data_IF_198198317730
#
_entry.id   IF_198198317730
#
_cell.length_a   1.000
_cell.length_b   1.000
_cell.length_c   1.000
_cell.angle_alpha   90.00
_cell.angle_beta   90.00
_cell.angle_gamma   90.00
#
_symmetry.space_group_name_H-M   'P 1'
#
loop_
_entity.id
_entity.type
_entity.pdbx_description
1 polymer ?
#
# COMPACT_ATOMS: atom_id res chain seq x y z
N UNK A 1 -65.39 22.53 -7.89
CA UNK A 1 -64.51 21.44 -7.05
C UNK A 1 -63.14 21.49 -7.33
N UNK A 2 -62.48 21.68 -6.65
CA UNK A 2 -61.02 21.80 -6.85
C UNK A 2 -60.40 20.57 -7.43
N UNK A 3 -59.81 20.55 -8.42
CA UNK A 3 -58.86 20.09 -8.81
C UNK A 3 -57.45 20.22 -9.10
N UNK A 4 -56.54 19.84 -7.70
CA UNK A 4 -55.08 20.00 -7.54
C UNK A 4 -54.26 18.84 -8.65
N UNK A 5 -53.03 19.44 -9.03
CA UNK A 5 -51.81 19.04 -9.59
C UNK A 5 -51.56 19.78 -10.68
N UNK A 6 -49.98 20.30 -10.52
CA UNK A 6 -49.16 20.07 -9.62
C UNK A 6 -48.00 20.24 -10.11
N UNK A 7 -47.59 21.68 -10.27
CA UNK A 7 -46.44 22.43 -10.79
C UNK A 7 -44.78 21.72 -10.28
N UNK A 8 -44.20 20.29 -10.87
CA UNK A 8 -43.01 20.05 -10.80
C UNK A 8 -41.89 20.75 -11.51
N UNK A 9 -41.55 21.96 -11.53
CA UNK A 9 -40.25 22.47 -12.06
C UNK A 9 -39.00 21.78 -10.76
N UNK A 10 -38.20 21.89 -11.53
CA UNK A 10 -36.58 22.14 -11.16
C UNK A 10 -35.97 20.71 -10.82
N UNK A 11 -34.60 20.71 -11.82
CA UNK A 11 -33.33 20.04 -10.92
C UNK A 11 -32.67 18.76 -11.64
N UNK A 12 -31.90 18.99 -12.40
CA UNK A 12 -30.89 18.37 -12.58
C UNK A 12 -29.82 18.44 -11.57
N UNK A 13 -29.37 18.52 -10.50
CA UNK A 13 -28.24 18.69 -9.98
C UNK A 13 -28.17 17.25 -8.40
N UNK A 14 -27.32 16.53 -8.60
CA UNK A 14 -26.90 15.43 -7.82
C UNK A 14 -26.05 14.19 -8.11
N UNK A 15 -25.08 14.39 -9.00
CA UNK A 15 -23.79 13.19 -8.92
C UNK A 15 -23.60 13.54 -7.63
N UNK A 16 -23.65 12.70 -7.02
CA UNK A 16 -22.73 12.70 -5.66
C UNK A 16 -21.36 12.11 -5.82
N UNK A 17 -20.40 12.10 -5.61
CA UNK A 17 -18.77 11.97 -5.22
C UNK A 17 -19.13 10.79 -3.92
N UNK A 18 -18.54 9.71 -4.42
CA UNK A 18 -18.47 9.04 -3.50
C UNK A 18 -16.80 9.17 -3.26
N UNK A 19 -17.01 10.35 -2.07
CA UNK A 19 -15.76 10.77 -1.42
C UNK A 19 -15.92 10.09 0.12
N UNK A 20 -14.93 8.65 -0.02
CA UNK A 20 -14.65 7.87 1.00
C UNK A 20 -13.52 7.13 0.57
N UNK A 21 -12.38 8.45 0.47
CA UNK A 21 -11.00 8.24 0.67
C UNK A 21 -11.04 7.78 2.00
N UNK A 22 -10.70 6.09 2.22
CA UNK A 22 -10.46 5.82 3.44
C UNK A 22 -8.72 5.76 3.18
N UNK A 23 -8.07 6.80 3.67
CA UNK A 23 -6.66 6.78 4.35
C UNK A 23 -6.49 5.62 5.18
N UNK A 24 -6.31 4.60 4.67
CA UNK A 24 -5.78 3.10 5.24
C UNK A 24 -4.54 3.22 5.42
N UNK A 25 -4.07 4.35 6.14
CA UNK A 25 -2.32 4.42 7.01
C UNK A 25 -2.55 3.90 7.98
N UNK A 26 -2.73 2.85 8.09
CA UNK A 26 -2.94 1.36 9.53
C UNK A 26 -1.83 1.40 9.07
N UNK A 27 -0.97 1.82 10.31
CA UNK A 27 0.59 2.01 10.62
C UNK A 27 0.22 1.37 12.12
N UNK A 28 -0.71 -0.01 12.48
CA UNK A 28 -0.36 -0.83 13.07
C UNK A 28 1.00 -1.71 13.14
N UNK A 29 1.89 -1.10 14.03
CA UNK A 29 2.87 -1.89 14.61
C UNK A 29 2.75 -3.24 15.43
N UNK A 30 2.32 -4.30 14.98
CA UNK A 30 2.04 -5.88 15.54
C UNK A 30 3.62 -6.17 15.47
N UNK A 31 4.15 -5.86 16.66
CA UNK A 31 5.64 -6.56 17.19
C UNK A 31 5.19 -8.00 17.42
N UNK A 32 5.60 -8.65 16.96
CA UNK A 32 5.52 -10.15 16.70
C UNK A 32 6.86 -10.75 16.02
N UNK A 33 7.90 -10.53 17.04
CA UNK A 33 9.45 -11.12 16.45
C UNK A 33 9.12 -12.57 17.36
N UNK A 34 8.84 -13.84 16.50
CA UNK A 34 9.27 -14.68 16.43
C UNK A 34 10.60 -15.38 16.66
N UNK A 35 11.11 -15.00 17.37
CA UNK A 35 12.65 -16.00 18.03
C UNK A 35 12.75 -16.99 17.15
N UNK A 36 13.53 -16.51 15.90
CA UNK A 36 14.13 -17.78 15.11
C UNK A 36 15.30 -17.09 15.56
N UNK A 37 16.34 -16.82 16.55
CA UNK A 37 17.47 -16.89 16.96
C UNK A 37 18.09 -17.78 17.32
N UNK A 38 18.84 -18.84 16.62
CA UNK A 38 19.92 -19.37 16.61
C UNK A 38 20.56 -19.63 14.89
N UNK A 39 21.89 -19.18 14.70
CA UNK A 39 22.42 -19.37 14.23
C UNK A 39 22.30 -18.51 12.38
N UNK A 40 22.61 -17.65 12.36
CA UNK A 40 23.08 -16.78 11.80
C UNK A 40 23.85 -15.41 12.42
N UNK A 41 25.29 -15.72 13.31
CA UNK A 41 25.66 -14.89 13.87
C UNK A 41 26.89 -14.25 13.06
N UNK A 42 26.09 -13.63 11.44
CA UNK A 42 27.05 -12.53 10.78
C UNK A 42 26.09 -11.36 10.86
N UNK A 43 26.38 -10.27 11.21
CA UNK A 43 26.37 -8.70 11.34
C UNK A 43 25.69 -8.32 10.27
N UNK A 44 26.01 -8.85 9.39
CA UNK A 44 25.17 -8.55 7.67
C UNK A 44 23.98 -9.32 7.94
N UNK A 45 23.48 -9.90 8.26
CA UNK A 45 22.50 -10.68 7.76
C UNK A 45 21.05 -10.89 8.91
N UNK A 46 19.80 -10.19 8.23
CA UNK A 46 18.53 -10.89 9.51
C UNK A 46 17.58 -11.75 8.68
N UNK A 47 17.41 -12.27 8.96
CA UNK A 47 16.45 -13.01 8.83
C UNK A 47 15.13 -12.70 9.44
N UNK A 48 14.11 -12.14 8.55
CA UNK A 48 12.73 -11.77 8.90
C UNK A 48 11.80 -12.28 7.82
N UNK A 49 10.30 -12.78 8.60
CA UNK A 49 9.48 -12.88 8.19
C UNK A 49 8.15 -12.19 8.06
N UNK A 50 7.62 -11.86 7.31
CA UNK A 50 7.10 -10.95 6.82
C UNK A 50 5.48 -11.21 6.02
N UNK A 51 3.77 -10.81 6.66
CA UNK A 51 2.92 -11.04 6.24
C UNK A 51 2.99 -9.71 5.72
N UNK A 52 2.36 -9.93 3.91
CA UNK A 52 2.38 -9.03 3.11
C UNK A 52 0.54 -9.28 2.42
N UNK A 53 -0.17 -8.33 1.55
CA UNK A 53 -1.51 -8.43 1.75
C UNK A 53 -1.13 -8.57 -0.27
N UNK A 54 0.10 -8.61 -0.50
CA UNK A 54 0.04 -8.99 -1.97
C UNK A 54 2.07 -8.96 -1.84
N UNK A 55 1.87 -9.91 -3.08
CA UNK A 55 3.52 -9.75 -3.78
C UNK A 55 3.76 -8.82 -4.32
N UNK A 56 3.59 -7.72 -4.24
CA UNK A 56 4.10 -6.62 -5.07
C UNK A 56 5.31 -6.20 -4.52
N UNK A 57 5.99 -5.89 -4.97
CA UNK A 57 7.34 -5.49 -4.74
C UNK A 57 7.32 -4.46 -3.83
N UNK A 58 6.67 -3.34 -3.83
CA UNK A 58 6.72 -2.39 -3.42
C UNK A 58 5.80 -2.53 -1.87
N UNK A 59 5.36 -3.27 -1.39
CA UNK A 59 4.99 -3.64 -0.21
C UNK A 59 6.10 -4.58 0.33
N UNK A 60 6.89 -5.52 -0.19
CA UNK A 60 7.63 -6.84 0.35
C UNK A 60 8.71 -5.99 0.64
N UNK A 61 8.91 -4.69 0.09
CA UNK A 61 9.89 -3.83 0.40
C UNK A 61 9.60 -2.87 1.62
N UNK A 62 8.62 -2.28 1.72
CA UNK A 62 7.69 -1.62 3.18
C UNK A 62 8.23 -2.53 4.28
N UNK A 63 7.28 -3.83 3.99
CA UNK A 63 7.46 -4.59 5.01
C UNK A 63 8.95 -5.29 5.51
N UNK A 64 9.98 -5.35 4.10
CA UNK A 64 11.15 -6.61 4.55
C UNK A 64 12.40 -5.20 5.11
N UNK A 65 12.21 -3.86 4.79
CA UNK A 65 12.90 -3.18 4.98
C UNK A 65 12.21 -2.03 6.36
N UNK A 66 11.34 -1.96 6.43
CA UNK A 66 10.68 -1.17 7.84
C UNK A 66 10.51 -0.10 7.18
N UNK A 67 11.07 0.63 6.06
CA UNK A 67 10.09 1.70 5.29
C UNK A 67 9.01 2.65 5.32
N UNK A 68 8.69 3.60 5.36
CA UNK A 68 7.51 3.79 4.71
C UNK A 68 7.32 3.65 3.07
N UNK A 69 6.53 3.69 2.70
CA UNK A 69 5.95 3.54 1.10
C UNK A 69 6.88 4.58 0.57
N UNK A 70 6.51 6.10 0.64
CA UNK A 70 6.94 7.32 -0.22
C UNK A 70 8.13 6.85 -0.68
N UNK A 71 9.49 6.67 0.89
CA UNK A 71 10.68 6.20 1.03
C UNK A 71 11.03 5.04 -0.36
N UNK A 72 10.28 4.42 -0.17
CA UNK A 72 10.67 2.94 -1.50
C UNK A 72 10.30 3.41 -2.69
N UNK A 73 9.16 4.36 -3.04
CA UNK A 73 8.38 4.60 -4.27
C UNK A 73 10.35 6.08 -4.87
N UNK A 74 10.38 6.94 -4.06
CA UNK A 74 11.57 8.03 -4.04
C UNK A 74 12.69 6.90 -4.28
N UNK A 75 13.12 5.78 -4.16
CA UNK A 75 14.40 5.24 -4.18
C UNK A 75 13.94 4.37 -5.69
N UNK A 76 13.25 3.61 -6.03
CA UNK A 76 12.45 3.21 -6.88
C UNK A 76 12.60 4.25 -8.16
N UNK A 77 12.19 5.33 -8.23
CA UNK A 77 12.39 6.41 -9.03
C UNK A 77 13.91 7.17 -9.45
N UNK A 78 14.85 6.83 -8.25
CA UNK A 78 15.98 6.91 -8.48
C UNK A 78 16.88 5.56 -8.87
N UNK A 79 16.27 4.46 -9.16
CA UNK A 79 16.85 3.52 -9.80
C UNK A 79 17.72 2.62 -9.06
N UNK A 80 18.00 2.42 -7.63
CA UNK A 80 18.90 2.22 -7.01
C UNK A 80 18.56 0.87 -6.67
N UNK A 81 17.11 -0.06 -6.64
CA UNK A 81 16.68 -1.09 -6.47
C UNK A 81 16.60 -2.38 -7.85
N UNK A 82 17.40 -3.36 -7.91
CA UNK A 82 17.58 -4.96 -8.33
C UNK A 82 16.80 -5.44 -8.25
N UNK A 83 16.18 -6.08 -8.81
CA UNK A 83 16.13 -7.91 -8.36
C UNK A 83 16.69 -9.11 -9.83
N UNK A 84 17.26 -10.12 -8.89
CA UNK A 84 18.09 -11.10 -9.55
C UNK A 84 19.16 -10.07 -10.69
N UNK A 85 19.67 -8.84 -10.18
CA UNK A 85 20.38 -7.83 -10.93
C UNK A 85 20.25 -6.92 -12.01
N UNK A 86 18.86 -7.58 -12.44
CA UNK A 86 17.65 -6.24 -13.21
C UNK A 86 16.83 -5.21 -12.72
N UNK A 87 17.38 -3.84 -13.30
CA UNK A 87 16.70 -3.21 -12.86
C UNK A 87 15.11 -3.61 -13.16
N UNK A 88 14.42 -2.94 -11.80
CA UNK A 88 13.19 -2.62 -11.43
C UNK A 88 12.44 -1.71 -12.75
N UNK A 89 11.92 -2.09 -13.58
CA UNK A 89 10.82 -1.09 -14.29
C UNK A 89 9.66 -0.90 -13.87
N UNK A 90 8.94 -1.55 -12.99
CA UNK A 90 7.76 -0.91 -12.55
C UNK A 90 7.42 -1.74 -11.30
N UNK A 91 6.89 -0.67 -10.53
CA UNK A 91 6.72 -0.84 -9.19
C UNK A 91 5.68 -2.13 -8.92
N UNK A 92 4.40 -2.14 -9.53
CA UNK A 92 3.75 -3.08 -9.52
C UNK A 92 4.02 -4.42 -9.70
N UNK A 93 5.51 -5.12 -10.15
CA UNK A 93 5.59 -6.08 -10.41
C UNK A 93 5.31 -6.92 -9.23
N UNK A 94 4.89 -8.28 -9.61
CA UNK A 94 4.65 -9.43 -8.67
C UNK A 94 5.92 -10.31 -8.90
N UNK A 95 6.59 -10.45 -7.57
CA UNK A 95 7.34 -11.64 -7.58
C UNK A 95 7.06 -12.63 -7.21
#
# INVERSE_FOLDING_TARGET
MQSSRGLGNHGYEGYQPCAVLADFDSDEESDKEEQWDNEVDDKTSKVIIVRVGSLRIDLLLKAAFGMARNKVETIFYQSKIRINGEKLLKKSIQV
#
